data_IF_571351794522
#
_entry.id   IF_571351794522
#
_cell.length_a   1.000
_cell.length_b   1.000
_cell.length_c   1.000
_cell.angle_alpha   90.00
_cell.angle_beta   90.00
_cell.angle_gamma   90.00
#
_symmetry.space_group_name_H-M   'P 1'
#
loop_
_entity.id
_entity.type
_entity.pdbx_description
1 polymer ?
#
# COMPACT_ATOMS: atom_id res chain seq x y z
N UNK A 1 -2.32 -14.76 20.60
CA UNK A 1 -3.26 -14.52 19.33
C UNK A 1 -1.88 -13.69 19.01
N UNK A 2 -1.67 -13.91 17.69
CA UNK A 2 -1.50 -12.94 17.15
C UNK A 2 -1.70 -11.85 15.93
N UNK A 3 -2.36 -11.04 15.78
CA UNK A 3 -3.14 -10.03 14.82
C UNK A 3 -1.93 -8.89 14.11
N UNK A 4 -2.45 -9.37 13.04
CA UNK A 4 -1.95 -8.09 11.95
C UNK A 4 -2.16 -7.23 11.06
N UNK A 5 -2.08 -5.77 11.10
CA UNK A 5 -3.13 -5.06 10.58
C UNK A 5 -1.97 -4.41 9.62
N UNK A 6 -2.90 -4.37 7.91
CA UNK A 6 -2.45 -3.51 7.00
C UNK A 6 -3.03 -2.94 6.24
N UNK A 7 -2.87 -1.53 5.76
CA UNK A 7 -3.80 -0.37 5.57
C UNK A 7 -2.95 0.72 5.28
N UNK A 8 -4.21 1.72 4.86
CA UNK A 8 -3.07 2.70 4.84
C UNK A 8 -3.06 3.75 5.39
N UNK A 9 -2.82 5.28 5.53
CA UNK A 9 -2.89 6.28 6.61
C UNK A 9 -3.44 5.91 7.88
N UNK A 10 -5.08 5.84 7.82
CA UNK A 10 -5.91 5.49 8.63
C UNK A 10 -5.88 4.22 9.78
N UNK A 11 -4.59 3.20 9.05
CA UNK A 11 -4.24 1.97 9.66
C UNK A 11 -3.20 2.11 10.45
N UNK A 12 -2.57 3.01 9.67
CA UNK A 12 -0.95 3.36 10.43
C UNK A 12 -0.69 4.32 11.19
N UNK A 13 -1.92 5.28 11.86
CA UNK A 13 -2.24 5.99 13.17
C UNK A 13 -1.95 5.11 14.17
N UNK A 14 -1.80 5.76 15.48
CA UNK A 14 -1.77 5.35 16.45
C UNK A 14 -1.82 6.25 17.98
N UNK A 15 -0.36 6.60 18.20
CA UNK A 15 -0.55 7.45 19.60
C UNK A 15 0.65 8.62 19.05
N UNK A 16 -0.42 9.75 19.25
CA UNK A 16 1.43 10.52 19.59
C UNK A 16 1.71 11.06 20.57
N UNK A 17 2.66 10.57 20.44
CA UNK A 17 3.78 10.85 22.04
C UNK A 17 4.20 11.85 22.68
N UNK A 18 3.88 13.34 21.64
CA UNK A 18 3.89 14.77 22.00
C UNK A 18 2.49 14.79 22.67
N UNK A 19 1.21 14.91 22.47
CA UNK A 19 0.22 15.09 23.24
C UNK A 19 -0.21 14.19 24.05
N UNK A 20 0.06 13.18 24.03
CA UNK A 20 -0.42 11.90 24.74
C UNK A 20 -1.65 11.40 24.39
N UNK A 21 -2.07 11.28 22.73
CA UNK A 21 -3.45 10.76 22.89
C UNK A 21 -3.41 9.87 21.72
N UNK A 22 -4.81 9.50 21.81
CA UNK A 22 -4.71 7.81 20.66
C UNK A 22 -5.27 8.95 19.35
N UNK A 23 -4.42 8.83 18.10
CA UNK A 23 -4.63 9.05 17.17
C UNK A 23 -5.73 8.00 16.20
N UNK A 24 -5.28 6.76 16.05
CA UNK A 24 -5.59 5.92 15.58
C UNK A 24 -6.35 4.48 16.00
N UNK A 25 -7.60 4.27 15.53
CA UNK A 25 -8.43 2.88 15.91
C UNK A 25 -7.31 1.44 16.51
N UNK A 26 -6.43 1.59 15.62
CA UNK A 26 -5.54 0.14 15.54
C UNK A 26 -4.77 0.36 17.03
N UNK A 27 -4.08 1.46 17.33
CA UNK A 27 -3.23 1.28 18.78
C UNK A 27 -4.54 1.16 19.91
N UNK A 28 -6.08 1.84 19.73
CA UNK A 28 -6.96 1.19 20.89
C UNK A 28 -7.69 0.39 20.55
N UNK A 29 -7.66 -0.62 19.29
CA UNK A 29 -7.84 -2.22 19.49
C UNK A 29 -6.69 -3.01 20.31
N UNK A 30 -5.62 -2.30 20.27
CA UNK A 30 -4.45 -3.19 20.58
C UNK A 30 -4.31 -3.43 22.18
N UNK A 31 -4.68 -2.16 22.94
CA UNK A 31 -4.81 -1.73 23.92
C UNK A 31 -5.84 -2.52 24.72
N UNK A 32 -7.07 -2.70 23.94
CA UNK A 32 -8.21 -3.15 24.06
C UNK A 32 -7.97 -4.97 24.19
N UNK A 33 -7.75 -4.97 22.94
CA UNK A 33 -7.24 -6.64 22.74
C UNK A 33 -6.11 -7.29 23.67
N UNK A 34 -5.06 -7.11 24.02
CA UNK A 34 -3.98 -7.22 25.22
C UNK A 34 -5.56 -7.47 26.47
N UNK A 35 -6.08 -7.01 26.99
CA UNK A 35 -6.57 -6.96 28.15
C UNK A 35 -7.57 -8.78 27.69
N UNK A 36 -8.10 -8.70 26.91
CA UNK A 36 -8.72 -10.04 26.47
C UNK A 36 -8.01 -11.24 26.24
N UNK A 37 -6.58 -11.30 25.27
CA UNK A 37 -6.19 -12.11 24.43
C UNK A 37 -4.67 -12.04 25.76
N UNK A 38 -4.52 -13.29 26.64
CA UNK A 38 -3.13 -13.77 27.01
C UNK A 38 -2.19 -14.00 25.54
N UNK A 39 -0.82 -13.52 25.88
CA UNK A 39 0.08 -13.47 24.97
C UNK A 39 -0.40 -13.12 24.08
N UNK A 40 -1.11 -11.54 23.73
CA UNK A 40 -1.37 -11.09 22.81
C UNK A 40 -0.23 -10.59 21.78
N UNK A 41 -0.35 -10.48 20.76
CA UNK A 41 1.05 -9.87 19.72
C UNK A 41 0.41 -9.12 18.94
N UNK A 42 0.38 -7.58 18.40
CA UNK A 42 -0.13 -6.77 17.08
C UNK A 42 1.36 -6.74 16.19
N UNK A 43 1.08 -6.67 14.77
CA UNK A 43 1.97 -6.28 13.97
C UNK A 43 1.28 -5.35 12.82
N UNK A 44 2.33 -4.12 12.88
CA UNK A 44 1.70 -3.18 11.73
C UNK A 44 2.53 -3.45 10.85
N UNK A 45 1.78 -3.59 9.65
CA UNK A 45 2.16 -3.71 8.01
C UNK A 45 1.92 -2.65 7.45
N UNK A 46 0.75 -1.19 7.85
CA UNK A 46 0.69 -0.27 7.04
C UNK A 46 1.45 0.21 6.24
N UNK A 47 0.80 0.82 5.51
CA UNK A 47 1.66 2.04 4.18
C UNK A 47 0.82 3.17 4.14
N UNK A 48 1.43 4.46 4.56
CA UNK A 48 0.54 5.63 4.25
C UNK A 48 0.82 6.24 3.37
N UNK A 49 -0.05 6.36 2.65
CA UNK A 49 0.05 7.35 1.67
C UNK A 49 0.05 6.84 0.50
N UNK A 50 0.04 5.37 0.27
CA UNK A 50 0.27 4.43 -0.78
C UNK A 50 -1.03 3.52 -1.01
N UNK A 51 -1.46 2.55 -1.72
CA UNK A 51 -2.09 1.86 -2.56
C UNK A 51 -2.10 0.44 -2.11
N UNK A 52 -2.89 0.06 -2.12
CA UNK A 52 -3.17 -2.07 -2.17
C UNK A 52 -2.06 -2.04 -3.28
N UNK A 53 -2.54 -1.49 -4.73
CA UNK A 53 -2.19 -2.26 -5.59
C UNK A 53 -0.41 -2.03 -5.76
N UNK A 54 -0.16 -1.11 -5.07
CA UNK A 54 1.29 -1.05 -5.11
C UNK A 54 2.36 -1.69 -3.71
N UNK A 55 2.08 -0.85 -2.45
CA UNK A 55 2.08 -0.77 -1.04
C UNK A 55 2.45 -1.92 -0.70
N UNK A 56 0.65 -2.64 -0.81
CA UNK A 56 -0.06 -3.68 -0.21
C UNK A 56 0.42 -5.05 -1.25
N UNK A 57 0.83 -4.54 -1.80
CA UNK A 57 1.45 -5.69 -2.79
C UNK A 57 3.24 -6.44 -2.38
N UNK A 58 3.30 -5.45 -1.90
CA UNK A 58 5.27 -5.52 -1.88
C UNK A 58 5.40 -5.71 -0.44
N UNK A 59 3.64 -5.65 0.47
CA UNK A 59 3.75 -6.28 1.86
C UNK A 59 3.51 -7.75 2.22
N UNK A 60 3.21 -8.15 1.11
CA UNK A 60 2.84 -9.65 1.24
C UNK A 60 4.09 -10.46 1.88
N UNK A 61 5.68 -10.92 1.15
CA UNK A 61 6.57 -11.35 2.27
C UNK A 61 6.57 -11.32 3.40
N UNK A 62 6.48 -9.35 3.82
CA UNK A 62 6.63 -9.13 5.54
C UNK A 62 5.40 -9.56 5.99
N UNK A 63 4.34 -9.63 5.75
CA UNK A 63 3.12 -10.63 6.48
C UNK A 63 3.38 -11.76 7.09
N UNK A 64 3.62 -12.54 5.72
CA UNK A 64 4.01 -13.76 5.49
C UNK A 64 5.27 -14.49 6.60
N UNK A 65 6.26 -13.68 6.63
CA UNK A 65 7.20 -13.72 7.48
C UNK A 65 7.15 -13.60 8.88
N UNK A 66 5.89 -13.07 9.42
CA UNK A 66 5.52 -12.59 10.28
C UNK A 66 4.66 -13.73 10.91
N UNK A 67 3.76 -14.12 9.98
CA UNK A 67 3.21 -15.06 10.65
C UNK A 67 1.73 -14.79 11.62
N UNK A 68 0.78 -13.94 11.36
CA UNK A 68 0.01 -13.69 11.92
C UNK A 68 -0.85 -14.51 11.96
N UNK A 69 -2.21 -14.85 13.17
CA UNK A 69 -3.23 -16.00 13.28
C UNK A 69 -4.22 -15.34 12.91
N UNK A 70 -3.99 -13.76 12.77
CA UNK A 70 -5.49 -13.22 11.82
C UNK A 70 -4.77 -11.83 10.89
N UNK A 71 -5.05 -11.28 10.26
CA UNK A 71 -4.60 -10.24 9.18
C UNK A 71 -6.03 -9.46 8.93
N UNK A 72 -6.17 -8.11 9.75
CA UNK A 72 -7.11 -7.00 9.69
C UNK A 72 -6.93 -6.24 8.21
N UNK A 73 -7.12 -6.32 7.15
CA UNK A 73 -6.99 -5.64 6.09
C UNK A 73 -8.22 -4.38 5.95
N UNK A 74 -7.32 -2.90 5.53
CA UNK A 74 -7.90 -2.04 5.40
C UNK A 74 -7.45 -1.33 4.03
N UNK A 75 -8.41 -2.20 2.92
CA UNK A 75 -7.94 -1.78 1.49
C UNK A 75 -8.16 -0.84 0.52
N UNK A 76 -9.63 -0.23 1.45
CA UNK A 76 -9.81 0.82 0.32
C UNK A 76 -9.53 2.43 0.45
N UNK A 77 -9.49 2.84 1.47
CA UNK A 77 -9.41 4.62 1.85
C UNK A 77 -8.32 5.25 0.36
N UNK A 78 -7.06 4.68 0.75
CA UNK A 78 -6.33 5.69 -0.08
C UNK A 78 -6.70 5.14 -1.66
N UNK A 79 -6.98 4.02 -1.87
CA UNK A 79 -7.75 3.47 -3.34
C UNK A 79 -9.05 4.49 -3.52
N UNK A 80 -9.59 4.59 -2.89
CA UNK A 80 -10.83 5.63 -3.16
C UNK A 80 -10.26 7.03 -3.00
N UNK A 81 -9.20 7.52 -2.13
CA UNK A 81 -8.82 8.80 -2.01
C UNK A 81 -7.95 9.30 -3.35
N UNK A 82 -7.39 8.74 -4.12
CA UNK A 82 -6.54 8.56 -5.44
C UNK A 82 -7.42 8.33 -6.59
N UNK A 83 -8.85 7.71 -6.63
CA UNK A 83 -9.64 7.38 -8.32
C UNK A 83 -8.56 6.20 -8.41
N UNK A 84 -7.75 5.15 -8.31
CA UNK A 84 -7.10 4.63 -9.20
C UNK A 84 -6.98 3.44 -8.25
N UNK A 85 -8.00 2.20 -8.54
CA UNK A 85 -8.37 0.89 -7.94
C UNK A 85 -7.12 0.09 -7.96
N UNK A 86 -6.76 -1.03 -7.46
CA UNK A 86 -6.51 -2.27 -7.32
C UNK A 86 -7.47 -3.18 -8.26
N UNK A 87 -6.40 -4.01 -9.16
CA UNK A 87 -7.52 -4.61 -10.22
C UNK A 87 -8.07 -6.11 -9.44
N UNK A 88 -8.58 -6.34 -9.62
CA UNK A 88 -9.46 -7.93 -9.05
C UNK A 88 -8.57 -8.81 -9.19
N UNK A 89 -7.58 -9.32 -9.83
CA UNK A 89 -6.48 -10.17 -9.75
C UNK A 89 -6.05 -9.69 -8.86
N UNK A 90 -5.00 -8.37 -8.61
CA UNK A 90 -4.61 -7.62 -7.48
C UNK A 90 -5.00 -8.24 -6.25
N UNK A 91 -6.52 -7.90 -6.14
CA UNK A 91 -6.90 -8.09 -5.07
C UNK A 91 -6.96 -9.32 -4.43
N UNK A 92 -7.44 -10.42 -5.69
CA UNK A 92 -7.50 -11.74 -5.14
C UNK A 92 -6.16 -12.41 -4.84
N UNK A 93 -5.24 -11.83 -5.34
CA UNK A 93 -3.90 -12.32 -5.36
C UNK A 93 -3.43 -11.79 -3.79
N UNK A 94 -3.63 -10.86 -3.16
CA UNK A 94 -3.19 -10.17 -2.15
C UNK A 94 -4.25 -11.28 -1.04
N UNK A 95 -4.56 -11.49 -1.28
CA UNK A 95 -5.96 -12.13 -0.01
C UNK A 95 -5.53 -13.40 0.05
N UNK A 96 -5.75 -14.07 -1.31
CA UNK A 96 -5.10 -15.92 -1.51
C UNK A 96 -3.99 -16.20 -1.10
N UNK A 97 -2.76 -15.23 -1.22
CA UNK A 97 -1.99 -15.27 -0.59
C UNK A 97 -1.27 -15.40 0.38
N UNK A 98 -1.97 -14.73 1.59
CA UNK A 98 -2.73 -14.99 2.86
C UNK A 98 -3.07 -16.18 3.50
N UNK A 99 -4.36 -16.34 2.85
CA UNK A 99 -5.39 -17.43 3.05
C UNK A 99 -4.49 -19.04 3.08
N UNK A 100 -4.04 -18.91 2.02
CA UNK A 100 -3.28 -20.04 1.71
C UNK A 100 -2.40 -20.49 2.56
N UNK A 101 -1.84 -19.97 3.39
CA UNK A 101 -0.87 -19.77 4.46
C UNK A 101 -1.09 -20.04 5.38
N UNK A 102 -3.17 -20.38 5.69
CA UNK A 102 -3.61 -20.65 6.42
C UNK A 102 -3.77 -19.24 7.64
N UNK A 103 -3.34 -18.06 7.42
CA UNK A 103 -3.75 -16.86 7.86
C UNK A 103 -5.13 -16.53 7.24
N UNK A 104 -5.66 -15.70 8.90
CA UNK A 104 -7.45 -15.61 8.60
C UNK A 104 -7.43 -14.46 8.69
N UNK A 105 -7.95 -13.66 7.51
CA UNK A 105 -7.94 -12.95 6.79
C UNK A 105 -9.92 -12.01 6.80
N UNK A 106 -9.52 -11.09 7.28
CA UNK A 106 -10.68 -9.96 8.27
C UNK A 106 -11.00 -8.65 7.07
N UNK A 107 -11.62 -8.04 6.81
CA UNK A 107 -11.56 -6.84 5.25
C UNK A 107 -12.35 -6.10 6.25
N UNK A 108 -11.71 -4.79 6.75
CA UNK A 108 -11.98 -3.97 7.67
C UNK A 108 -12.43 -2.80 6.53
N UNK A 109 -14.09 -2.29 6.38
CA UNK A 109 -14.34 -1.60 5.28
C UNK A 109 -14.69 -0.04 5.99
N UNK A 110 -13.65 0.83 5.88
CA UNK A 110 -13.39 2.32 7.15
C UNK A 110 -14.06 3.52 6.17
N UNK A 111 -15.18 4.34 6.72
CA UNK A 111 -15.89 5.21 5.83
C UNK A 111 -14.79 6.46 5.53
N UNK A 112 -14.88 6.64 4.27
CA UNK A 112 -13.83 7.61 3.44
C UNK A 112 -14.73 9.28 3.55
N UNK A 113 -14.66 9.74 4.85
CA UNK A 113 -15.43 11.22 5.13
C UNK A 113 -16.70 11.14 5.47
N UNK A 114 -17.11 11.73 4.76
CA UNK A 114 -18.94 12.28 4.10
C UNK A 114 -19.42 11.72 3.17
N UNK A 115 -18.02 10.81 2.68
CA UNK A 115 -18.46 9.53 1.48
C UNK A 115 -19.19 8.08 1.76
N UNK A 116 -20.51 7.86 1.51
CA UNK A 116 -21.11 6.58 1.37
C UNK A 116 -19.71 5.74 0.58
N UNK A 117 -18.80 4.85 0.98
CA UNK A 117 -17.74 3.61 0.70
C UNK A 117 -18.78 2.99 -0.49
N UNK A 118 -20.05 2.57 0.11
CA UNK A 118 -20.93 1.81 -0.82
C UNK A 118 -21.31 2.16 -2.39
N UNK A 119 -20.89 3.57 -2.81
CA UNK A 119 -21.15 3.95 -3.97
C UNK A 119 -19.79 3.38 -5.15
N UNK A 120 -18.58 3.24 -4.40
CA UNK A 120 -17.37 3.06 -4.63
C UNK A 120 -17.65 1.80 -5.85
N UNK A 121 -16.67 1.79 -6.89
CA UNK A 121 -16.68 0.34 -7.91
C UNK A 121 -16.00 -0.18 -7.04
N UNK A 122 -14.64 0.05 -6.03
CA UNK A 122 -13.92 -0.61 -5.45
C UNK A 122 -14.30 -1.12 -4.40
N UNK A 123 -15.04 -0.73 -3.78
CA UNK A 123 -16.44 -1.05 -2.70
C UNK A 123 -17.07 -2.83 -2.75
N UNK A 124 -17.82 -2.13 -4.31
CA UNK A 124 -18.22 -2.97 -4.81
C UNK A 124 -17.17 -4.60 -5.68
N UNK A 125 -15.70 -4.13 -5.67
CA UNK A 125 -15.11 -5.07 -6.41
C UNK A 125 -14.68 -6.04 -4.92
N UNK A 126 -14.24 -5.77 -3.56
CA UNK A 126 -13.60 -5.92 -2.67
C UNK A 126 -14.90 -7.03 -1.66
N UNK A 127 -16.04 -6.40 -1.83
CA UNK A 127 -16.83 -7.23 -1.66
C UNK A 127 -17.62 -8.54 -2.28
N UNK A 128 -17.24 -8.37 -3.48
CA UNK A 128 -17.37 -9.65 -4.42
C UNK A 128 -16.63 -10.48 -4.52
N UNK A 129 -15.14 -10.32 -4.04
CA UNK A 129 -14.11 -10.76 -3.65
C UNK A 129 -14.06 -11.23 -2.06
N UNK A 130 -14.45 -10.82 -1.33
CA UNK A 130 -14.69 -11.48 0.11
C UNK A 130 -15.34 -12.59 0.24
N UNK A 131 -16.70 -12.35 -1.00
CA UNK A 131 -17.55 -13.02 -0.74
C UNK A 131 -17.27 -14.46 -1.65
N UNK A 132 -16.18 -14.80 -2.86
CA UNK A 132 -15.58 -15.74 -3.51
C UNK A 132 -15.13 -16.09 -2.68
N UNK A 133 -14.22 -15.58 -1.59
CA UNK A 133 -13.17 -16.44 -1.52
C UNK A 133 -12.81 -16.47 0.42
N UNK A 134 -14.80 -16.29 0.94
CA UNK A 134 -15.21 -16.23 2.01
C UNK A 134 -14.50 -15.44 3.02
N UNK A 135 -14.32 -14.48 3.01
CA UNK A 135 -13.35 -13.57 3.76
C UNK A 135 -14.78 -12.70 4.90
N UNK A 136 -14.54 -12.59 6.00
CA UNK A 136 -15.06 -12.03 6.62
C UNK A 136 -15.19 -10.53 6.47
N UNK A 137 -15.88 -9.69 6.88
CA UNK A 137 -16.02 -8.51 6.62
C UNK A 137 -16.72 -7.43 8.32
N UNK A 138 -15.53 -6.26 8.17
CA UNK A 138 -16.34 -5.38 9.42
C UNK A 138 -16.42 -4.31 8.48
N UNK A 139 -17.96 -3.72 8.98
CA UNK A 139 -18.19 -2.19 8.23
C UNK A 139 -18.10 -1.14 8.84
N UNK A 140 -18.00 -0.46 8.79
CA UNK A 140 -18.41 1.06 9.76
C UNK A 140 -19.64 1.78 9.39
N UNK A 141 -20.99 1.56 9.62
CA UNK A 141 -21.94 1.49 9.12
C UNK A 141 -21.95 3.13 9.66
N UNK A 142 -21.71 4.15 8.43
CA UNK A 142 -21.93 6.03 8.98
C UNK A 142 -23.15 6.40 9.39
N UNK A 143 -24.69 5.45 9.13
CA UNK A 143 -25.66 5.95 9.63
C UNK A 143 -25.68 5.98 11.40
N UNK A 144 -24.67 5.74 11.86
CA UNK A 144 -24.39 5.14 12.98
C UNK A 144 -23.47 5.78 14.15
N UNK A 145 -22.71 6.81 12.82
CA UNK A 145 -21.71 7.01 13.43
C UNK A 145 -21.88 8.92 13.15
N UNK A 146 -21.75 9.71 14.34
CA UNK A 146 -21.14 11.51 14.30
C UNK A 146 -19.79 11.29 13.11
N UNK A 147 -20.40 11.47 11.93
CA UNK A 147 -19.06 11.57 10.76
C UNK A 147 -18.34 12.86 11.07
N UNK A 148 -18.97 13.76 11.26
CA UNK A 148 -17.90 14.89 11.30
C UNK A 148 -17.27 15.03 12.90
N UNK A 149 -17.78 14.93 13.65
CA UNK A 149 -16.61 14.68 15.02
C UNK A 149 -15.72 13.89 15.00
N UNK A 150 -15.89 12.84 14.28
CA UNK A 150 -15.22 11.26 14.92
C UNK A 150 -14.38 11.31 13.31
N UNK A 151 -14.27 12.18 12.32
CA UNK A 151 -13.27 11.91 11.27
C UNK A 151 -12.74 13.07 10.76
N UNK A 152 -11.26 13.49 11.02
CA UNK A 152 -11.40 14.65 10.00
C UNK A 152 -10.20 14.00 8.39
N UNK A 153 -11.43 14.04 8.00
CA UNK A 153 -11.35 13.88 6.44
C UNK A 153 -11.05 11.85 6.48
N UNK A 154 -10.21 11.18 5.59
CA UNK A 154 -9.95 9.90 6.48
C UNK A 154 -9.53 9.49 7.88
N UNK A 155 -8.84 10.12 8.07
CA UNK A 155 -8.63 9.92 9.88
C UNK A 155 -9.72 10.15 11.08
N UNK A 156 -9.35 8.93 11.97
CA UNK A 156 -10.34 9.29 12.79
C UNK A 156 -9.57 10.61 13.88
N UNK A 157 -10.80 11.18 14.39
CA UNK A 157 -10.28 12.56 15.68
C UNK A 157 -9.97 11.68 16.84
N UNK A 158 -9.52 12.52 18.01
CA UNK A 158 -8.96 12.03 19.09
C UNK A 158 -10.59 11.49 19.64
N UNK A 159 -11.70 11.89 19.30
CA UNK A 159 -13.12 11.54 19.82
C UNK A 159 -13.78 10.68 19.35
N UNK A 160 -13.09 10.50 17.88
CA UNK A 160 -13.89 9.14 16.92
C UNK A 160 -13.05 8.18 17.55
N UNK A 161 -11.81 8.05 17.89
CA UNK A 161 -10.40 7.06 17.76
C UNK A 161 -11.63 5.60 18.87
N UNK A 162 -12.35 5.94 19.98
CA UNK A 162 -12.78 5.37 21.00
C UNK A 162 -14.65 4.30 20.24
N UNK A 163 -15.25 5.20 19.95
CA UNK A 163 -16.07 4.78 19.46
C UNK A 163 -15.99 3.84 17.99
N UNK A 164 -15.25 4.48 16.97
CA UNK A 164 -14.55 3.90 16.11
C UNK A 164 -14.53 2.54 16.12
N UNK A 165 -13.01 2.03 17.42
CA UNK A 165 -12.45 1.14 17.84
C UNK A 165 -13.48 0.22 18.69
N UNK A 166 -14.32 0.38 19.24
CA UNK A 166 -15.17 -0.22 20.12
C UNK A 166 -16.23 -0.88 19.02
N UNK A 167 -17.13 -0.12 18.12
CA UNK A 167 -17.19 -0.81 16.62
C UNK A 167 -16.73 -2.07 15.87
N UNK A 168 -15.19 -1.71 15.71
CA UNK A 168 -14.27 -2.47 14.88
C UNK A 168 -13.90 -3.57 16.07
N UNK A 169 -13.83 -3.22 17.67
CA UNK A 169 -13.44 -4.49 18.47
C UNK A 169 -15.13 -5.26 18.86
N UNK A 170 -16.05 -4.96 18.54
CA UNK A 170 -16.87 -6.46 18.67
C UNK A 170 -17.38 -6.91 17.71
N UNK A 171 -17.21 -6.36 16.55
CA UNK A 171 -17.25 -7.47 14.99
C UNK A 171 -16.39 -8.29 15.50
N UNK A 172 -14.88 -7.38 15.78
CA UNK A 172 -13.98 -8.67 15.48
C UNK A 172 -13.75 -9.61 16.45
N UNK A 173 -13.90 -9.19 17.88
CA UNK A 173 -14.50 -10.16 18.28
C UNK A 173 -15.82 -11.47 18.18
N UNK A 174 -16.89 -10.81 17.81
CA UNK A 174 -17.80 -12.29 17.21
C UNK A 174 -17.16 -12.92 15.85
N UNK A 175 -16.06 -12.36 15.13
CA UNK A 175 -15.47 -13.27 13.93
C UNK A 175 -14.50 -14.29 14.90
N UNK A 176 -13.56 -14.30 15.92
CA UNK A 176 -12.86 -14.62 16.74
C UNK A 176 -13.22 -15.89 17.16
N UNK A 177 -14.79 -14.94 18.00
CA UNK A 177 -15.74 -16.20 19.27
C UNK A 177 -15.78 -17.41 17.83
N UNK A 178 -15.87 -17.55 16.48
CA UNK A 178 -16.06 -18.51 15.69
C UNK A 178 -15.17 -18.88 15.06
N UNK A 179 -13.96 -18.23 15.64
CA UNK A 179 -12.84 -18.77 14.96
C UNK A 179 -12.11 -20.47 15.16
N UNK A 180 -12.24 -21.08 14.08
CA UNK A 180 -10.93 -22.21 14.45
C UNK A 180 -10.33 -21.99 13.41
N UNK A 181 -9.02 -22.42 13.65
CA UNK A 181 -7.68 -22.05 12.86
C UNK A 181 -8.00 -23.40 11.53
N UNK A 182 -7.94 -22.92 10.62
CA UNK A 182 -7.87 -23.44 8.89
C UNK A 182 -7.16 -24.81 9.11
N UNK A 183 -7.61 -25.67 9.23
CA UNK A 183 -6.65 -27.20 8.22
C UNK A 183 -6.63 -26.98 7.52
N UNK A 184 -5.65 -26.38 6.97
CA UNK A 184 -4.50 -26.62 5.90
C UNK A 184 -5.86 -26.07 4.08
N UNK A 185 -6.27 -24.69 4.04
CA UNK A 185 -7.52 -25.10 3.29
C UNK A 185 -6.50 -24.50 1.70
N UNK A 186 -6.65 -25.60 0.75
CA UNK A 186 -6.23 -25.42 -0.75
C UNK A 186 -6.79 -24.82 -1.22
N UNK A 187 -6.68 -23.33 -1.23
CA UNK A 187 -6.87 -22.21 -1.68
C UNK A 187 -6.00 -21.93 -2.42
N UNK A 188 -6.20 -21.97 -3.94
CA UNK A 188 -5.39 -22.05 -5.08
C UNK A 188 -4.95 -20.46 -5.04
N UNK A 189 -3.55 -19.71 -4.73
CA UNK A 189 -3.14 -18.22 -5.31
C UNK A 189 -3.42 -18.20 -6.60
N UNK A 190 -3.90 -16.70 -7.12
CA UNK A 190 -4.24 -16.96 -8.50
C UNK A 190 -2.54 -16.03 -9.25
N UNK A 191 -2.24 -17.24 -10.32
CA UNK A 191 -1.24 -17.17 -10.69
C UNK A 191 -0.83 -16.08 -11.61
N UNK A 192 -1.70 -14.66 -11.81
CA UNK A 192 -2.01 -13.86 -12.87
C UNK A 192 -1.26 -12.45 -12.43
N UNK A 193 -0.57 -12.68 -11.24
CA UNK A 193 -0.03 -11.28 -10.65
C UNK A 193 1.19 -11.79 -10.15
N UNK A 194 2.74 -11.22 -10.64
CA UNK A 194 3.95 -11.14 -10.19
C UNK A 194 4.23 -10.50 -9.83
N UNK A 195 5.61 -10.18 -8.50
CA UNK A 195 5.78 -9.40 -7.78
C UNK A 195 7.45 -9.68 -7.71
N UNK A 196 8.55 -9.04 -8.61
CA UNK A 196 9.88 -9.35 -8.56
C UNK A 196 10.42 -7.96 -8.27
N UNK A 197 11.36 -8.29 -7.11
CA UNK A 197 12.04 -7.40 -6.33
C UNK A 197 13.99 -7.29 -7.10
N UNK A 198 13.82 -6.50 -7.91
CA UNK A 198 14.87 -5.99 -8.37
C UNK A 198 16.50 -5.64 -7.13
N UNK A 199 17.25 -6.22 -7.28
CA UNK A 199 18.09 -6.04 -6.16
C UNK A 199 19.12 -4.46 -7.02
N UNK A 200 19.12 -3.93 -5.85
CA UNK A 200 19.74 -2.33 -6.11
C UNK A 200 20.85 -1.61 -6.13
N UNK A 201 21.45 -1.63 -7.13
CA UNK A 201 23.11 -0.97 -7.18
C UNK A 201 22.80 0.58 -6.46
N UNK A 202 23.62 0.94 -5.44
CA UNK A 202 22.82 2.26 -5.19
C UNK A 202 23.29 3.74 -6.23
N UNK A 203 23.87 3.32 -7.32
CA UNK A 203 24.00 4.22 -7.92
C UNK A 203 23.33 4.70 -9.46
N UNK A 204 22.75 5.97 -9.67
CA UNK A 204 22.33 6.25 -10.55
C UNK A 204 23.44 7.23 -11.75
N UNK A 205 22.94 7.06 -13.34
CA UNK A 205 21.94 6.48 -13.75
C UNK A 205 22.37 4.92 -14.04
N UNK A 206 20.74 4.07 -14.28
CA UNK A 206 20.86 2.98 -13.78
C UNK A 206 19.77 2.67 -15.30
N UNK A 207 20.26 1.20 -15.54
CA UNK A 207 19.10 0.41 -16.87
C UNK A 207 18.58 -0.58 -16.35
N UNK A 208 17.28 -0.70 -15.99
CA UNK A 208 16.74 -2.39 -16.16
C UNK A 208 16.30 -2.96 -17.25
N UNK A 209 16.73 -3.73 -17.70
CA UNK A 209 16.62 -4.44 -18.74
C UNK A 209 15.40 -5.39 -18.45
N UNK A 210 14.19 -6.19 -19.18
CA UNK A 210 13.22 -6.85 -18.62
C UNK A 210 12.97 -7.53 -20.31
N UNK A 211 13.16 -9.04 -20.19
CA UNK A 211 12.92 -10.00 -20.66
C UNK A 211 11.39 -10.80 -20.75
N UNK A 212 10.80 -10.96 -21.67
CA UNK A 212 10.01 -12.03 -21.37
C UNK A 212 9.09 -12.85 -22.88
N UNK A 213 9.13 -13.67 -22.53
CA UNK A 213 8.62 -14.85 -24.29
C UNK A 213 7.06 -14.37 -24.36
N UNK A 214 6.46 -13.38 -23.16
CA UNK A 214 4.86 -13.22 -23.52
C UNK A 214 4.66 -11.26 -22.76
N UNK A 215 3.82 -11.18 -23.79
CA UNK A 215 3.62 -9.54 -23.25
C UNK A 215 2.52 -9.52 -22.60
N UNK A 216 2.28 -7.92 -22.01
CA UNK A 216 1.43 -7.91 -21.02
C UNK A 216 1.40 -6.48 -20.53
N UNK A 217 1.18 -6.26 -19.28
CA UNK A 217 1.10 -5.40 -18.06
C UNK A 217 2.39 -4.82 -17.30
N UNK A 218 2.63 -4.06 -17.33
CA UNK A 218 3.64 -3.91 -16.07
C UNK A 218 4.06 -2.16 -15.41
N UNK A 219 4.33 -2.76 -14.41
CA UNK A 219 4.71 -1.18 -13.40
C UNK A 219 5.63 -1.18 -12.87
N UNK A 220 6.22 -0.61 -12.81
CA UNK A 220 7.70 -0.03 -11.54
C UNK A 220 7.48 0.61 -10.43
N UNK A 221 7.32 0.29 -9.22
CA UNK A 221 7.41 0.84 -8.02
C UNK A 221 8.38 0.72 -7.09
N UNK A 222 8.88 1.97 -6.32
CA UNK A 222 10.54 2.07 -5.85
C UNK A 222 10.01 2.04 -4.42
N UNK A 223 10.62 1.15 -3.23
CA UNK A 223 10.42 1.71 -1.94
C UNK A 223 11.76 2.68 -1.83
N UNK A 224 11.55 3.76 -0.91
CA UNK A 224 12.98 4.61 -0.84
C UNK A 224 12.62 6.14 0.18
N UNK A 225 13.20 6.24 0.90
CA UNK A 225 13.09 7.62 1.04
C UNK A 225 12.51 8.81 0.19
N UNK A 226 11.66 9.58 0.54
CA UNK A 226 10.71 10.97 -0.07
C UNK A 226 10.86 12.12 0.84
N UNK A 227 10.98 13.10 0.43
CA UNK A 227 10.95 14.08 1.18
C UNK A 227 11.27 15.16 0.13
N UNK A 228 11.42 16.37 1.36
CA UNK A 228 12.02 17.99 0.56
C UNK A 228 13.29 17.75 -0.02
N UNK A 229 14.53 16.81 0.17
CA UNK A 229 15.05 16.37 -0.65
C UNK A 229 15.51 15.57 -1.62
N UNK A 230 14.36 15.48 -2.02
CA UNK A 230 13.80 14.26 -3.19
C UNK A 230 13.91 14.76 -4.80
N UNK A 231 14.85 14.23 -5.90
CA UNK A 231 14.96 14.63 -7.02
C UNK A 231 13.61 14.31 -7.89
N UNK A 232 13.60 14.94 -8.98
CA UNK A 232 12.95 14.63 -10.26
C UNK A 232 13.28 13.53 -10.79
N UNK A 233 13.16 12.34 -11.69
CA UNK A 233 13.64 11.30 -11.64
C UNK A 233 13.23 11.02 -13.77
N UNK A 234 14.16 11.07 -14.57
CA UNK A 234 13.66 10.88 -15.92
C UNK A 234 13.86 9.45 -15.85
N UNK A 235 12.69 9.34 -16.37
CA UNK A 235 12.83 7.89 -16.96
C UNK A 235 12.65 7.51 -18.65
N UNK A 236 13.44 6.96 -19.34
CA UNK A 236 13.36 6.68 -20.26
C UNK A 236 13.27 5.06 -20.66
N UNK A 237 11.59 4.44 -21.33
CA UNK A 237 11.45 3.19 -21.95
C UNK A 237 11.84 3.05 -23.47
N UNK A 238 12.40 1.58 -23.69
CA UNK A 238 12.64 1.36 -24.95
C UNK A 238 12.41 0.18 -25.47
N UNK A 239 11.73 -0.54 -26.70
CA UNK A 239 11.38 -1.77 -26.52
C UNK A 239 12.01 -2.31 -28.10
N UNK A 240 12.78 -3.50 -28.22
CA UNK A 240 13.20 -4.09 -29.23
C UNK A 240 12.52 -3.84 -30.50
N UNK A 241 11.46 -4.01 -30.52
CA UNK A 241 10.23 -4.66 -31.47
C UNK A 241 9.51 -3.65 -31.84
N UNK A 242 9.67 -1.82 -31.50
CA UNK A 242 8.85 -1.24 -31.23
C UNK A 242 9.49 0.48 -31.52
N UNK A 243 9.94 0.86 -32.39
CA UNK A 243 10.74 2.13 -32.54
C UNK A 243 10.18 3.80 -32.08
N UNK A 244 8.91 2.81 -31.18
CA UNK A 244 8.72 3.64 -29.74
C UNK A 244 9.25 4.17 -28.92
N UNK A 245 9.87 5.40 -28.10
CA UNK A 245 10.56 5.31 -27.25
C UNK A 245 9.26 6.53 -26.43
N UNK A 246 9.14 5.81 -25.37
CA UNK A 246 8.63 6.80 -23.90
C UNK A 246 9.70 7.43 -23.09
N UNK A 247 9.09 8.38 -23.08
CA UNK A 247 10.17 9.24 -21.96
C UNK A 247 9.29 9.50 -20.55
N UNK A 248 9.12 9.50 -19.68
CA UNK A 248 8.87 9.83 -18.50
C UNK A 248 9.57 10.76 -17.58
N UNK A 249 8.72 11.95 -17.11
CA UNK A 249 9.56 12.35 -16.00
C UNK A 249 8.84 12.18 -14.97
N UNK A 250 9.45 11.89 -13.48
CA UNK A 250 8.29 11.55 -12.20
C UNK A 250 9.00 12.33 -11.38
N UNK A 251 8.27 13.33 -11.02
CA UNK A 251 8.77 13.57 -9.33
C UNK A 251 8.60 12.51 -8.74
N UNK A 252 9.58 12.54 -7.63
CA UNK A 252 9.94 11.33 -6.23
C UNK A 252 9.57 12.52 -5.21
N UNK A 253 9.53 13.33 -5.31
CA UNK A 253 9.21 14.75 -4.20
C UNK A 253 7.74 14.66 -3.90
N UNK A 254 7.72 15.09 -2.68
CA UNK A 254 6.17 14.99 -2.56
C UNK A 254 5.81 16.78 -1.94
N UNK A 255 5.08 16.77 -2.19
CA UNK A 255 4.81 18.31 -1.75
C UNK A 255 3.85 18.71 -0.47
N UNK A 256 3.83 17.55 0.31
CA UNK A 256 2.85 17.26 1.11
C UNK A 256 4.36 16.71 2.52
N UNK A 257 5.46 16.42 1.73
CA UNK A 257 5.90 16.31 3.05
C UNK A 257 7.16 16.96 3.46
N UNK A 258 7.36 17.69 4.35
CA UNK A 258 8.34 18.41 4.83
C UNK A 258 9.66 17.88 5.73
N UNK A 259 9.42 16.55 5.72
CA UNK A 259 10.75 15.76 6.71
C UNK A 259 10.43 14.67 5.33
N UNK A 260 12.16 13.89 5.51
CA UNK A 260 11.76 12.68 4.92
C UNK A 260 11.38 11.10 5.48
N UNK A 261 10.67 10.57 4.94
CA UNK A 261 10.10 9.14 5.15
C UNK A 261 10.41 8.17 4.29
N UNK A 262 10.33 6.69 4.48
CA UNK A 262 10.38 5.39 3.83
C UNK A 262 8.59 5.73 3.33
N UNK A 263 8.73 5.82 1.80
CA UNK A 263 7.19 5.55 1.05
C UNK A 263 7.46 4.65 -0.06
N UNK A 264 6.51 4.12 -0.79
CA UNK A 264 6.45 3.50 -2.37
C UNK A 264 6.09 4.25 -3.22
N UNK A 265 6.77 4.35 -4.43
CA UNK A 265 6.29 5.29 -5.35
C UNK A 265 6.31 4.51 -6.50
N UNK A 266 5.09 4.75 -7.57
CA UNK A 266 5.13 4.38 -8.35
C UNK A 266 6.00 5.30 -9.63
N UNK A 267 7.13 4.42 -9.96
CA UNK A 267 8.26 4.85 -10.98
C UNK A 267 7.96 5.19 -12.39
N UNK A 268 7.16 4.04 -13.02
CA UNK A 268 6.58 4.05 -13.94
C UNK A 268 4.83 3.10 -14.01
N UNK A 269 4.47 3.80 -14.01
CA UNK A 269 2.37 3.44 -14.35
C UNK A 269 2.30 2.31 -15.01
N UNK A 270 1.27 1.73 -14.95
CA UNK A 270 1.17 0.26 -15.65
C UNK A 270 1.11 0.96 -17.02
N UNK A 271 1.89 -0.22 -17.99
CA UNK A 271 1.71 0.10 -19.04
C UNK A 271 1.74 -1.45 -20.05
N UNK A 272 1.36 -0.94 -21.05
CA UNK A 272 1.62 -2.34 -21.80
C UNK A 272 2.96 -2.59 -22.47
N UNK A 273 3.58 -4.15 -22.72
CA UNK A 273 5.00 -4.35 -22.91
C UNK A 273 4.37 -5.49 -24.30
N UNK A 274 5.16 -5.77 -24.66
CA UNK A 274 5.40 -6.75 -25.96
C UNK A 274 6.34 -7.73 -25.48
N UNK A 275 6.11 -9.40 -25.99
CA UNK A 275 7.36 -10.04 -25.77
C UNK A 275 8.69 -9.28 -26.46
N UNK A 276 9.64 -9.86 -25.54
CA UNK A 276 10.99 -9.49 -25.91
C UNK A 276 11.69 -8.56 -24.93
N UNK A 277 12.71 -7.49 -25.09
CA UNK A 277 13.49 -6.98 -24.28
C UNK A 277 12.65 -5.68 -23.98
N UNK A 278 12.53 -5.29 -22.66
CA UNK A 278 12.10 -2.98 -22.37
C UNK A 278 13.06 -3.17 -21.64
N UNK A 279 13.96 -1.65 -21.99
CA UNK A 279 14.80 -1.08 -21.34
C UNK A 279 14.04 0.05 -20.69
N UNK A 280 14.37 0.18 -19.08
CA UNK A 280 14.17 1.17 -18.22
C UNK A 280 15.37 2.18 -18.01
N UNK A 281 15.84 3.04 -18.62
CA UNK A 281 16.77 3.72 -17.85
C UNK A 281 15.78 4.97 -17.29
N UNK A 282 16.83 5.16 -15.76
CA UNK A 282 16.48 5.73 -14.83
C UNK A 282 17.59 6.62 -14.64
N UNK A 283 17.20 8.07 -14.55
CA UNK A 283 18.23 9.09 -14.27
C UNK A 283 17.56 10.24 -13.21
N UNK A 284 18.74 10.93 -12.43
CA UNK A 284 18.01 12.43 -11.79
C UNK A 284 17.98 13.12 -13.32
N UNK A 285 16.91 13.83 -13.32
CA UNK A 285 16.57 15.21 -13.92
C UNK A 285 17.64 16.69 -13.76
N UNK A 286 17.91 17.24 -14.66
CA UNK A 286 18.53 18.64 -13.99
C UNK A 286 17.59 19.32 -13.39
N UNK A 287 16.22 19.00 -13.65
CA UNK A 287 15.22 20.07 -13.44
C UNK A 287 14.86 20.06 -11.87
N UNK A 288 14.44 21.14 -11.31
CA UNK A 288 14.54 21.46 -9.67
C UNK A 288 12.80 21.20 -9.54
N UNK A 289 12.93 20.47 -8.20
CA UNK A 289 11.41 20.41 -8.10
C UNK A 289 10.08 21.79 -7.92
N UNK A 290 9.16 21.86 -8.22
CA UNK A 290 8.37 23.18 -7.65
C UNK A 290 7.76 23.23 -6.63
N UNK A 291 8.40 23.86 -5.55
CA UNK A 291 8.75 23.94 -4.62
C UNK A 291 7.42 25.41 -3.64
N UNK A 292 7.02 25.91 -4.93
CA UNK A 292 5.67 26.84 -4.91
C UNK A 292 4.57 26.00 -4.73
N UNK A 293 4.22 24.74 -5.43
CA UNK A 293 3.45 23.84 -4.89
C UNK A 293 3.28 23.18 -3.63
N UNK A 294 3.84 23.56 -2.49
CA UNK A 294 4.18 22.84 -1.90
C UNK A 294 3.25 24.13 -0.67
N UNK A 295 2.71 23.40 0.03
CA UNK A 295 0.97 23.99 1.05
C UNK A 295 1.34 24.20 2.18
N UNK A 296 2.78 24.15 2.53
CA UNK A 296 2.86 24.92 4.07
C UNK A 296 4.55 25.69 4.32
N UNK A 297 3.52 27.08 4.60
CA UNK A 297 4.11 27.90 4.40
C UNK A 297 5.37 27.91 5.13
N UNK A 298 5.71 27.40 6.47
CA UNK A 298 6.40 27.09 7.71
C UNK A 298 7.68 26.64 7.35
N UNK A 299 8.24 25.78 5.93
CA UNK A 299 9.20 25.10 5.58
C UNK A 299 10.19 26.03 4.91
N UNK A 300 11.44 25.60 4.90
CA UNK A 300 12.55 26.46 4.38
C UNK A 300 13.37 25.05 3.83
N UNK A 301 12.78 25.54 2.57
CA UNK A 301 12.97 24.66 1.19
C UNK A 301 14.27 24.39 0.79
N UNK A 302 15.33 23.20 0.74
CA UNK A 302 16.58 23.04 0.60
C UNK A 302 17.08 23.35 -0.70
N UNK A 303 17.97 24.12 -0.64
CA UNK A 303 18.74 25.14 -1.80
C UNK A 303 19.19 23.32 -2.60
N UNK A 304 19.18 23.86 -4.20
CA UNK A 304 19.31 22.73 -5.13
C UNK A 304 20.95 21.84 -5.16
N UNK A 305 21.33 22.76 -4.48
CA UNK A 305 22.68 22.27 -4.09
C UNK A 305 22.77 21.00 -2.55
N UNK A 306 21.48 21.32 -2.45
CA UNK A 306 21.64 19.81 -1.17
C UNK A 306 20.51 19.14 -1.47
N UNK A 307 20.03 18.79 -2.92
CA UNK A 307 18.86 17.92 -3.09
C UNK A 307 19.80 16.12 -3.52
N UNK A 308 19.58 15.25 -2.78
CA UNK A 308 20.71 14.30 -1.95
C UNK A 308 19.83 12.79 -3.31
N UNK A 309 20.49 12.02 -4.06
CA UNK A 309 20.17 11.19 -4.35
C UNK A 309 20.00 10.61 -2.14
N UNK A 310 18.59 10.33 -2.75
CA UNK A 310 17.95 9.24 -1.73
C UNK A 310 18.52 7.61 -2.49
N UNK A 311 19.41 7.17 -2.01
CA UNK A 311 19.76 5.67 -2.14
C UNK A 311 18.24 4.93 -2.23
N UNK A 312 17.74 4.58 -3.73
CA UNK A 312 16.50 3.97 -3.65
C UNK A 312 16.92 2.51 -3.19
N UNK A 313 16.38 2.41 -2.11
CA UNK A 313 16.27 0.76 -1.19
C UNK A 313 15.80 -0.20 -2.39
N UNK A 314 14.69 -0.61 -2.82
CA UNK A 314 14.22 -1.91 -3.94
C UNK A 314 13.53 -0.72 -5.11
N UNK A 315 13.75 -1.80 -5.60
CA UNK A 315 12.86 -1.44 -7.18
C UNK A 315 11.70 -2.66 -7.52
N UNK A 316 10.81 -2.57 -7.53
CA UNK A 316 9.70 -4.19 -7.87
C UNK A 316 9.41 -3.91 -8.90
N UNK A 317 8.99 -4.75 -9.78
CA UNK A 317 8.20 -4.61 -11.09
C UNK A 317 6.93 -5.75 -10.47
N UNK A 318 5.57 -5.19 -10.89
CA UNK A 318 4.50 -5.89 -10.91
C UNK A 318 4.01 -5.77 -12.16
N UNK A 319 3.74 -7.31 -12.40
CA UNK A 319 3.06 -7.69 -13.75
C UNK A 319 2.06 -8.47 -13.90
N UNK A 320 1.48 -8.64 -14.87
CA UNK A 320 0.39 -9.67 -15.41
C UNK A 320 0.58 -10.95 -15.97
N UNK A 321 1.94 -11.00 -16.43
CA UNK A 321 2.71 -12.10 -16.74
C UNK A 321 4.14 -12.50 -15.99
N UNK A 322 4.72 -13.67 -16.49
CA UNK A 322 5.94 -13.74 -15.66
C UNK A 322 7.06 -13.70 -16.30
N UNK A 323 8.15 -12.60 -15.59
CA UNK A 323 9.49 -12.44 -16.25
C UNK A 323 10.44 -13.52 -16.88
N UNK A 324 10.88 -13.48 -17.55
CA UNK A 324 12.17 -14.88 -17.95
C UNK A 324 13.49 -14.09 -17.13
N UNK A 325 13.79 -12.38 -17.04
CA UNK A 325 14.91 -11.80 -17.03
C UNK A 325 15.04 -10.86 -16.68
N UNK A 326 15.98 -10.27 -15.76
CA UNK A 326 15.88 -9.00 -15.08
C UNK A 326 17.48 -8.76 -14.94
N UNK A 327 17.94 -7.92 -15.78
CA UNK A 327 19.22 -7.34 -15.48
C UNK A 327 19.21 -5.96 -15.29
N UNK A 328 20.37 -5.85 -14.40
CA UNK A 328 20.37 -4.11 -14.05
C UNK A 328 22.02 -3.62 -14.04
N UNK A 329 22.22 -2.34 -14.46
CA UNK A 329 23.25 -2.48 -15.07
C UNK A 329 23.38 -0.91 -14.88
#
# INVERSE_FOLDING_TARGET
>A
MKIGFIGASVTAQGFNHSTKELTGYREYLNQELDKIFKDFTSFNFSYPGNRLSDAGLLKIDEVIKSSPDVLVVEPLVEDATRGVAATEDEIHFFYSSFISRGIKVITLLMPHGNRSIVRDNNYKKIVAINNALNIDTIEIDISKIDVEGWFAGVHTTTEGVKPVGNMIKEQLLKILKSYSPPHSTKTRVKENVFVERVKNSETLPKTITISSQCGGKLRLVQKGRIGPFSPILNISISQEISDKKLALSQSIWDPYCHYERNSYMTLVPTHAVNAGHVNYKIQISHDEPNYEECRRDDVKWPEKADLKIVASDDIFIISDFKLDVIEVS
#
